data_IF_499208200024
#
_entry.id   IF_499208200024
#
_cell.length_a   1.000
_cell.length_b   1.000
_cell.length_c   1.000
_cell.angle_alpha   90.00
_cell.angle_beta   90.00
_cell.angle_gamma   90.00
#
_symmetry.space_group_name_H-M   'P 1'
#
loop_
_entity.id
_entity.type
_entity.pdbx_description
1 polymer ?
#
# COMPACT_ATOMS: atom_id res chain seq x y z
N UNK A 1 -0.73 -37.86 -1.86
CA UNK A 1 0.43 -36.74 -1.86
C UNK A 1 -0.16 -35.60 -1.77
N UNK A 2 0.18 -34.75 -1.08
CA UNK A 2 -0.69 -33.37 -0.90
C UNK A 2 -0.21 -32.59 -2.52
N UNK A 3 -0.90 -31.79 -2.75
CA UNK A 3 -0.95 -31.65 -4.24
C UNK A 3 -0.01 -30.10 -4.19
N UNK A 4 0.96 -29.90 -3.00
CA UNK A 4 1.44 -29.05 -3.28
C UNK A 4 2.87 -28.83 -2.47
N UNK A 5 3.27 -30.11 -2.85
CA UNK A 5 4.84 -29.95 -2.71
C UNK A 5 5.90 -30.28 -3.73
N UNK A 6 6.54 -29.00 -3.75
CA UNK A 6 7.52 -28.74 -4.60
C UNK A 6 8.90 -30.12 -5.23
N UNK A 7 8.42 -30.26 -6.12
CA UNK A 7 9.57 -31.56 -6.49
C UNK A 7 11.08 -30.99 -7.27
N UNK A 8 11.57 -31.93 -7.63
CA UNK A 8 12.94 -31.54 -8.45
C UNK A 8 12.27 -31.17 -9.82
N UNK A 9 11.09 -31.71 -10.56
CA UNK A 9 11.07 -31.13 -11.67
C UNK A 9 9.96 -29.93 -11.61
N UNK A 10 9.64 -29.40 -10.69
CA UNK A 10 9.11 -28.04 -11.01
C UNK A 10 10.27 -26.85 -10.59
N UNK A 11 11.34 -27.32 -10.00
CA UNK A 11 12.85 -26.56 -10.08
C UNK A 11 12.97 -26.65 -11.66
N UNK A 12 12.68 -25.35 -12.78
CA UNK A 12 13.07 -25.04 -14.21
C UNK A 12 14.59 -25.03 -14.06
N UNK A 13 15.51 -25.26 -14.96
CA UNK A 13 16.74 -24.71 -15.09
C UNK A 13 17.01 -23.28 -14.39
N UNK A 14 18.50 -23.96 -13.33
CA UNK A 14 18.44 -22.75 -12.60
C UNK A 14 18.83 -21.13 -12.58
N UNK A 15 20.13 -21.49 -14.24
CA UNK A 15 20.29 -20.30 -14.99
C UNK A 15 19.69 -19.09 -15.07
N UNK A 16 17.85 -20.05 -15.32
CA UNK A 16 17.01 -18.58 -16.03
C UNK A 16 16.18 -18.48 -15.13
N UNK A 17 15.89 -18.86 -13.39
CA UNK A 17 15.07 -18.54 -12.51
C UNK A 17 15.34 -17.45 -11.76
N UNK A 18 17.28 -17.19 -11.25
CA UNK A 18 17.77 -16.05 -10.72
C UNK A 18 16.69 -14.81 -11.22
N UNK A 19 17.75 -14.35 -12.52
CA UNK A 19 17.18 -13.35 -13.37
C UNK A 19 15.64 -13.05 -13.13
N UNK A 20 14.89 -13.70 -13.34
CA UNK A 20 12.89 -13.60 -13.84
C UNK A 20 12.76 -13.21 -11.85
N UNK A 21 13.43 -13.96 -11.38
CA UNK A 21 12.73 -13.95 -10.17
C UNK A 21 13.32 -12.20 -9.61
N UNK A 22 14.08 -11.68 -9.70
CA UNK A 22 15.03 -10.58 -9.27
C UNK A 22 14.00 -9.43 -9.93
N UNK A 23 13.65 -9.78 -11.23
CA UNK A 23 13.32 -8.55 -11.87
C UNK A 23 11.27 -8.80 -11.29
N UNK A 24 10.75 -9.62 -11.08
CA UNK A 24 9.52 -9.72 -10.63
C UNK A 24 9.39 -9.38 -8.77
N UNK A 25 10.22 -9.02 -8.44
CA UNK A 25 10.36 -8.95 -7.06
C UNK A 25 10.03 -7.27 -6.54
N UNK A 26 10.94 -6.36 -7.93
CA UNK A 26 10.68 -4.86 -7.58
C UNK A 26 9.13 -4.33 -7.58
N UNK A 27 8.57 -5.14 -7.97
CA UNK A 27 7.28 -4.46 -8.06
C UNK A 27 6.44 -4.20 -7.10
N UNK A 28 6.70 -4.35 -6.10
CA UNK A 28 5.98 -4.80 -4.99
C UNK A 28 5.32 -3.52 -3.73
N UNK A 29 6.24 -2.52 -3.31
CA UNK A 29 6.03 -2.18 -2.29
C UNK A 29 6.20 -0.63 -2.63
N UNK A 30 5.08 -0.18 -2.22
CA UNK A 30 4.55 1.20 -2.77
C UNK A 30 3.95 2.00 -1.87
N UNK A 31 3.58 1.25 -1.61
CA UNK A 31 2.29 2.03 -0.52
C UNK A 31 2.73 2.29 0.93
N UNK A 32 2.85 1.26 1.04
CA UNK A 32 3.79 0.66 2.14
C UNK A 32 4.50 1.39 3.20
N UNK A 33 5.27 2.01 2.59
CA UNK A 33 6.57 3.69 2.69
C UNK A 33 5.63 4.32 3.57
N UNK A 34 3.98 5.03 2.86
CA UNK A 34 3.24 6.11 2.97
C UNK A 34 2.55 5.71 4.38
N UNK A 35 2.64 4.56 5.38
CA UNK A 35 1.47 4.02 5.51
C UNK A 35 2.38 4.02 7.34
N UNK A 36 1.31 4.77 8.28
CA UNK A 36 1.99 5.42 9.58
C UNK A 36 2.22 4.07 10.50
N UNK A 37 2.53 3.38 10.89
CA UNK A 37 2.90 1.60 11.56
C UNK A 37 2.66 2.13 13.04
N UNK A 38 1.35 1.75 13.77
CA UNK A 38 0.77 1.65 14.80
C UNK A 38 1.06 0.04 15.64
N UNK A 39 1.66 0.30 16.61
CA UNK A 39 2.24 -1.35 17.13
C UNK A 39 1.36 -1.42 18.64
N UNK A 40 0.49 -0.84 18.97
CA UNK A 40 -0.30 -0.43 20.40
C UNK A 40 -0.67 -1.87 20.42
N UNK A 41 -1.23 -2.36 19.78
CA UNK A 41 -2.06 -3.55 19.54
C UNK A 41 -0.78 -5.32 19.78
N UNK A 42 0.36 -4.63 20.13
CA UNK A 42 2.07 -5.80 20.24
C UNK A 42 1.73 -6.37 21.48
N UNK A 43 1.51 -8.05 21.69
CA UNK A 43 1.67 -7.94 23.11
C UNK A 43 0.82 -8.18 23.66
N UNK A 44 -0.81 -7.91 23.14
CA UNK A 44 -1.80 -7.55 23.90
C UNK A 44 -2.74 -8.31 23.50
N UNK A 45 -4.07 -8.91 24.41
CA UNK A 45 -5.22 -9.47 24.08
C UNK A 45 -6.29 -8.56 23.48
N UNK A 46 -7.03 -9.16 22.17
CA UNK A 46 -7.95 -8.66 21.47
C UNK A 46 -7.67 -8.80 20.03
N UNK A 47 -8.30 -9.31 19.19
CA UNK A 47 -8.64 -9.15 17.97
C UNK A 47 -9.17 -8.19 16.91
N UNK A 48 -9.64 -6.96 17.83
CA UNK A 48 -10.35 -5.58 17.19
C UNK A 48 -9.88 -4.68 17.76
N UNK A 49 -9.64 -3.40 17.25
CA UNK A 49 -8.85 -1.93 17.09
C UNK A 49 -10.16 -1.28 16.83
N UNK A 50 -10.66 -0.41 17.90
CA UNK A 50 -11.68 0.68 18.12
C UNK A 50 -10.91 2.19 17.66
N UNK A 51 -11.28 2.65 16.93
CA UNK A 51 -11.03 3.92 16.41
C UNK A 51 -11.72 4.83 16.79
N UNK A 52 -11.83 5.68 17.68
CA UNK A 52 -12.59 6.91 18.00
C UNK A 52 -12.61 8.03 16.93
N UNK A 53 -13.52 8.41 16.28
CA UNK A 53 -13.40 9.22 15.06
C UNK A 53 -14.37 10.52 15.99
N UNK A 54 -14.12 11.64 15.85
CA UNK A 54 -14.53 12.78 16.42
C UNK A 54 -15.34 14.20 15.87
N UNK A 55 -16.26 14.23 15.64
CA UNK A 55 -17.12 15.17 14.72
C UNK A 55 -16.33 16.10 15.42
N UNK A 56 -15.95 17.02 14.49
CA UNK A 56 -16.21 18.75 14.52
C UNK A 56 -17.01 19.16 15.36
N UNK A 57 -17.35 20.28 16.37
CA UNK A 57 -18.13 20.82 17.55
C UNK A 57 -18.88 22.08 16.60
N UNK A 58 -18.13 22.63 15.30
CA UNK A 58 -18.20 23.94 14.79
C UNK A 58 -17.48 24.99 15.38
N UNK A 59 -17.77 26.11 15.01
CA UNK A 59 -16.75 27.16 15.46
C UNK A 59 -17.23 27.93 16.10
N UNK A 60 -16.95 28.76 16.86
CA UNK A 60 -16.70 29.33 18.56
C UNK A 60 -17.54 31.09 17.51
N UNK A 61 -18.49 31.36 18.57
CA UNK A 61 -19.58 32.18 18.23
C UNK A 61 -19.48 33.39 19.28
N UNK A 62 -19.35 34.78 18.86
CA UNK A 62 -19.20 35.78 19.71
C UNK A 62 -20.51 35.85 20.99
N UNK A 63 -19.33 36.23 21.85
CA UNK A 63 -20.58 35.97 23.69
C UNK A 63 -20.56 37.26 24.12
N UNK A 64 -21.62 38.12 24.00
CA UNK A 64 -21.95 39.77 24.73
C UNK A 64 -21.34 39.31 25.65
N UNK A 65 -21.18 40.43 26.83
CA UNK A 65 -20.90 40.68 27.86
C UNK A 65 -22.37 40.29 28.91
N UNK A 66 -21.99 39.20 29.99
CA UNK A 66 -22.89 38.74 30.70
C UNK A 66 -23.68 37.95 29.91
N UNK A 67 -23.59 37.00 28.76
CA UNK A 67 -24.35 35.94 28.28
C UNK A 67 -23.38 34.93 28.62
N UNK A 68 -24.35 33.58 28.75
CA UNK A 68 -23.68 32.28 29.06
C UNK A 68 -22.93 32.10 27.66
N UNK A 69 -21.48 31.13 27.67
CA UNK A 69 -21.70 30.61 26.66
C UNK A 69 -21.70 29.61 26.47
N UNK A 70 -21.89 29.22 24.89
CA UNK A 70 -22.87 27.84 24.14
C UNK A 70 -21.90 26.44 24.33
N UNK A 71 -22.56 25.78 25.54
CA UNK A 71 -21.83 24.69 25.13
C UNK A 71 -22.58 23.05 24.27
N UNK A 72 -21.39 22.45 23.18
CA UNK A 72 -21.90 21.94 22.79
C UNK A 72 -21.45 20.55 22.49
N UNK A 73 -22.24 19.31 22.97
CA UNK A 73 -22.01 18.43 23.17
C UNK A 73 -20.82 17.47 22.30
N UNK A 74 -19.46 17.14 22.50
CA UNK A 74 -19.20 16.57 21.65
C UNK A 74 -19.23 14.69 21.26
N UNK A 75 -19.35 14.88 20.07
CA UNK A 75 -19.91 13.61 19.31
C UNK A 75 -18.59 12.67 18.63
N UNK A 76 -18.75 11.10 19.15
CA UNK A 76 -17.42 10.77 18.99
C UNK A 76 -18.08 9.18 18.09
N UNK A 77 -17.98 8.56 16.78
CA UNK A 77 -18.19 7.46 16.24
C UNK A 77 -17.01 7.04 16.52
N UNK A 78 -17.18 5.31 16.27
CA UNK A 78 -16.25 4.47 16.34
C UNK A 78 -16.03 3.53 15.21
N UNK A 79 -15.12 3.60 14.52
CA UNK A 79 -14.91 2.79 13.32
C UNK A 79 -14.09 1.10 14.16
N UNK A 80 -14.74 0.37 13.97
CA UNK A 80 -14.19 -1.56 14.38
C UNK A 80 -13.30 -2.01 13.22
N UNK A 81 -12.16 -1.99 13.54
CA UNK A 81 -11.22 -2.59 12.41
C UNK A 81 -10.63 -4.15 13.18
N UNK A 82 -10.70 -5.25 12.11
CA UNK A 82 -10.29 -6.48 12.76
C UNK A 82 -9.17 -6.71 12.50
N UNK A 83 -8.02 -7.36 13.15
CA UNK A 83 -6.74 -7.82 13.16
C UNK A 83 -6.91 -9.16 11.60
N UNK A 84 -6.21 -9.41 10.99
CA UNK A 84 -6.34 -10.93 10.31
C UNK A 84 -5.09 -11.50 10.19
N UNK A 85 -4.86 -12.16 9.97
CA UNK A 85 -3.70 -13.17 9.98
C UNK A 85 -3.08 -13.45 8.29
N UNK A 86 -2.19 -12.92 7.96
CA UNK A 86 -1.60 -13.57 6.41
C UNK A 86 -0.90 -14.21 6.85
N UNK A 87 -0.67 -15.54 5.77
CA UNK A 87 0.32 -16.19 6.13
C UNK A 87 0.38 -17.16 4.27
N UNK A 88 2.25 -17.76 4.14
CA UNK A 88 2.14 -18.63 3.33
C UNK A 88 3.44 -19.61 3.47
N UNK A 89 3.08 -20.80 2.41
CA UNK A 89 4.71 -21.56 3.12
C UNK A 89 4.73 -22.51 1.52
N UNK A 90 6.04 -23.16 1.55
CA UNK A 90 6.08 -23.63 0.48
C UNK A 90 6.95 -25.19 1.61
N UNK A 91 7.05 -25.91 0.51
CA UNK A 91 7.15 -26.91 1.11
C UNK A 91 8.23 -27.98 0.09
N UNK A 92 9.78 -28.25 0.65
CA UNK A 92 11.08 -28.55 -0.28
C UNK A 92 11.16 -30.22 -0.05
N UNK A 93 10.92 -31.04 -0.84
CA UNK A 93 12.30 -32.20 -0.64
C UNK A 93 13.02 -31.87 -0.58
N UNK A 94 13.87 -32.96 0.51
CA UNK A 94 15.22 -33.20 0.33
C UNK A 94 16.20 -33.85 -0.96
N UNK A 95 15.91 -34.10 -1.82
CA UNK A 95 15.92 -33.95 -2.97
C UNK A 95 16.30 -33.05 -4.11
N UNK A 96 15.34 -31.81 -3.90
CA UNK A 96 15.25 -30.86 -4.21
C UNK A 96 16.44 -29.61 -3.90
N UNK A 97 16.48 -29.71 -2.58
CA UNK A 97 17.70 -29.24 -1.53
C UNK A 97 19.06 -29.44 -1.97
N UNK A 98 19.22 -31.13 -2.56
CA UNK A 98 20.52 -31.47 -2.20
C UNK A 98 20.87 -31.20 -4.28
N UNK A 99 20.04 -31.77 -5.33
CA UNK A 99 20.27 -31.55 -6.34
C UNK A 99 20.09 -29.91 -6.88
N UNK A 100 19.25 -29.08 -6.26
CA UNK A 100 18.83 -27.53 -6.97
C UNK A 100 20.75 -26.65 -6.66
N UNK A 101 20.34 -26.16 -7.54
CA UNK A 101 21.78 -24.93 -7.75
C UNK A 101 21.66 -23.84 -7.30
N UNK A 102 22.10 -23.61 -6.23
CA UNK A 102 22.44 -22.15 -5.49
C UNK A 102 21.72 -22.84 -3.58
N UNK A 103 20.66 -21.97 -3.79
CA UNK A 103 19.94 -22.40 -1.97
C UNK A 103 18.77 -22.21 -2.06
N UNK A 104 17.81 -23.09 -2.60
CA UNK A 104 16.57 -23.47 -3.03
C UNK A 104 15.53 -22.96 -1.20
N UNK A 105 16.43 -23.53 -0.46
CA UNK A 105 15.67 -23.08 0.84
C UNK A 105 15.98 -21.59 1.60
N UNK A 106 16.75 -20.88 1.08
CA UNK A 106 17.23 -19.32 1.33
C UNK A 106 16.22 -18.99 0.25
N UNK A 107 16.24 -19.02 -0.68
CA UNK A 107 15.13 -18.20 -1.87
C UNK A 107 13.84 -18.78 -1.81
N UNK A 108 12.91 -19.66 -1.06
CA UNK A 108 11.60 -20.43 -0.66
C UNK A 108 11.81 -19.06 0.43
N UNK A 109 12.55 -18.92 1.26
CA UNK A 109 12.26 -17.79 2.69
C UNK A 109 11.96 -16.13 2.07
N UNK A 110 13.08 -16.10 1.35
CA UNK A 110 12.73 -14.77 0.78
C UNK A 110 11.80 -14.09 -0.07
N UNK A 111 11.49 -15.42 -1.04
CA UNK A 111 10.16 -15.38 -1.62
C UNK A 111 8.58 -15.43 -0.80
N UNK A 112 8.46 -15.75 -0.03
CA UNK A 112 7.70 -15.65 1.31
C UNK A 112 7.83 -14.46 2.05
N UNK A 113 8.75 -14.06 2.37
CA UNK A 113 8.75 -12.91 3.19
C UNK A 113 8.31 -11.44 1.87
N UNK A 114 8.62 -11.44 1.01
CA UNK A 114 8.25 -10.57 0.01
C UNK A 114 6.68 -10.76 -0.59
N UNK A 115 6.18 -12.26 -0.33
CA UNK A 115 4.83 -12.82 -0.45
C UNK A 115 4.18 -11.96 0.82
N UNK A 116 4.18 -11.99 1.82
CA UNK A 116 3.64 -10.96 3.02
C UNK A 116 3.65 -9.54 2.95
N UNK A 117 4.67 -8.97 2.32
CA UNK A 117 5.34 -7.45 2.25
C UNK A 117 3.88 -7.14 0.98
N UNK A 118 3.83 -7.62 -0.06
CA UNK A 118 3.33 -7.55 -1.08
C UNK A 118 1.58 -7.50 -0.79
N UNK A 119 0.99 -8.57 0.54
CA UNK A 119 -0.17 -8.30 0.92
C UNK A 119 -0.43 -7.55 1.52
N UNK A 120 0.71 -7.19 2.35
CA UNK A 120 0.17 -5.95 2.95
C UNK A 120 0.06 -4.66 2.24
N UNK A 121 0.91 -4.74 1.40
CA UNK A 121 0.51 -3.46 0.57
C UNK A 121 -0.74 -3.19 -0.46
N UNK A 122 -1.25 -4.76 -0.92
CA UNK A 122 -2.70 -4.99 -1.43
C UNK A 122 -3.35 -4.63 -0.99
N UNK A 123 -3.79 -4.78 0.85
CA UNK A 123 -4.08 -4.30 1.60
C UNK A 123 -4.45 -2.76 2.04
N UNK A 124 -3.43 -2.05 1.54
CA UNK A 124 -3.16 -1.17 1.67
C UNK A 124 -4.14 0.01 0.10
N UNK A 125 -3.60 -0.78 -0.86
CA UNK A 125 -4.08 -0.40 -2.12
C UNK A 125 -6.02 -0.81 -2.11
N UNK A 126 -6.57 -1.83 -1.58
CA UNK A 126 -8.04 -1.80 -0.67
C UNK A 126 -8.16 -0.64 -0.39
N UNK A 127 -7.41 -0.46 0.82
CA UNK A 127 -7.65 0.61 1.84
C UNK A 127 -8.04 1.96 0.48
N UNK A 128 -7.01 2.65 0.15
CA UNK A 128 -7.38 3.42 -1.30
C UNK A 128 -8.61 3.24 -2.08
N UNK A 129 -8.85 2.24 -2.11
CA UNK A 129 -10.55 1.97 -3.31
C UNK A 129 -11.66 2.35 -2.24
N UNK A 130 -11.55 2.54 -0.79
CA UNK A 130 -12.57 2.62 -0.26
C UNK A 130 -12.75 3.91 -0.07
N UNK A 131 -11.89 5.32 -0.33
CA UNK A 131 -11.95 6.49 -0.47
C UNK A 131 -13.36 6.80 -0.64
N UNK A 132 -14.46 7.94 0.39
CA UNK A 132 -15.00 8.31 0.02
C UNK A 132 -15.36 8.95 -1.00
N UNK A 133 -16.95 9.61 -1.15
CA UNK A 133 -17.56 10.60 -2.85
C UNK A 133 -16.76 11.74 -2.65
N UNK A 134 -16.47 12.61 -1.65
CA UNK A 134 -15.98 13.82 -1.26
C UNK A 134 -14.15 13.79 -1.79
N UNK A 135 -14.33 12.72 -1.68
CA UNK A 135 -12.46 13.08 -2.05
C UNK A 135 -12.14 11.95 -3.46
N UNK A 136 -12.97 12.04 -4.21
CA UNK A 136 -13.07 12.20 -4.95
C UNK A 136 -13.00 12.45 -5.87
N UNK A 137 -12.59 12.84 -7.19
CA UNK A 137 -12.38 13.50 -8.56
C UNK A 137 -12.58 12.29 -9.77
N UNK A 138 -13.67 12.99 -9.78
CA UNK A 138 -13.99 12.39 -11.28
C UNK A 138 -13.95 12.94 -12.86
N UNK A 139 -13.06 12.38 -13.43
CA UNK A 139 -12.43 12.95 -14.65
C UNK A 139 -12.03 11.65 -15.51
N UNK A 140 -13.57 10.29 -15.69
CA UNK A 140 -13.54 9.31 -15.97
C UNK A 140 -13.45 9.45 -17.82
N UNK A 141 -13.81 10.89 -18.24
CA UNK A 141 -14.25 10.93 -19.75
C UNK A 141 -13.00 11.25 -20.52
N UNK A 142 -11.96 12.00 -19.37
CA UNK A 142 -10.56 12.70 -20.07
C UNK A 142 -9.60 11.81 -19.63
N UNK A 143 -8.42 11.84 -20.39
CA UNK A 143 -7.63 11.26 -19.66
C UNK A 143 -6.38 11.89 -18.78
N UNK A 144 -5.07 11.13 -18.35
CA UNK A 144 -5.12 11.55 -17.04
C UNK A 144 -3.77 13.00 -17.53
N UNK A 145 -4.03 14.44 -16.95
CA UNK A 145 -3.75 15.49 -17.31
C UNK A 145 -3.04 16.16 -16.40
N UNK A 146 -2.33 17.31 -16.06
CA UNK A 146 -1.74 18.17 -15.12
C UNK A 146 -3.20 18.82 -14.37
N UNK A 147 -4.02 19.32 -15.40
CA UNK A 147 -5.58 20.42 -14.83
C UNK A 147 -5.88 19.00 -13.92
N UNK A 148 -6.12 17.81 -14.58
CA UNK A 148 -7.12 16.79 -13.71
C UNK A 148 -6.37 16.57 -12.47
N UNK A 149 -4.89 16.49 -12.26
CA UNK A 149 -4.02 16.34 -10.81
C UNK A 149 -4.55 18.00 -9.99
N UNK A 150 -4.10 18.77 -10.62
CA UNK A 150 -4.38 20.07 -9.88
C UNK A 150 -5.49 20.41 -9.63
N UNK A 151 -6.87 19.67 -10.31
CA UNK A 151 -8.60 19.88 -9.38
C UNK A 151 -8.33 18.51 -8.48
N UNK A 152 -7.57 17.93 -8.36
CA UNK A 152 -7.68 16.86 -7.32
C UNK A 152 -7.07 17.21 -6.05
N UNK A 153 -5.72 17.93 -6.43
CA UNK A 153 -5.59 18.62 -5.10
C UNK A 153 -6.06 19.75 -4.69
N UNK A 154 -7.26 20.43 -5.09
CA UNK A 154 -7.68 21.36 -4.62
C UNK A 154 -8.36 20.81 -3.42
N UNK A 155 -8.86 19.34 -3.72
CA UNK A 155 -9.89 18.40 -2.29
C UNK A 155 -9.26 18.53 -1.35
N UNK A 156 -8.05 19.11 -1.00
CA UNK A 156 -6.89 19.07 0.22
C UNK A 156 -7.22 20.30 0.59
N UNK A 157 -7.47 21.38 0.07
CA UNK A 157 -8.26 22.63 0.92
C UNK A 157 -6.69 23.02 1.24
N UNK A 158 -6.53 23.97 2.74
CA UNK A 158 -5.54 24.42 3.24
C UNK A 158 -4.76 23.65 3.33
N UNK A 159 -5.20 22.48 3.36
CA UNK A 159 -3.89 21.63 4.08
C UNK A 159 -2.51 21.29 2.46
N UNK A 160 -1.92 22.23 2.30
CA UNK A 160 -1.55 22.55 0.89
C UNK A 160 0.07 22.01 1.03
N UNK A 161 0.38 22.46 2.09
CA UNK A 161 1.83 22.14 2.68
C UNK A 161 1.80 20.54 2.87
N UNK A 162 2.76 19.79 2.09
CA UNK A 162 3.28 18.69 3.10
C UNK A 162 3.63 17.99 1.79
N UNK A 163 4.51 16.74 2.17
CA UNK A 163 4.31 15.58 0.71
C UNK A 163 3.53 15.43 0.27
N UNK A 164 3.49 15.13 -0.77
CA UNK A 164 1.89 14.31 -1.71
C UNK A 164 2.72 13.44 -2.50
N UNK A 165 2.33 12.48 -2.64
CA UNK A 165 2.80 11.52 -3.59
C UNK A 165 1.27 10.52 -4.67
N UNK A 166 1.49 11.20 -5.59
CA UNK A 166 0.52 10.91 -6.65
C UNK A 166 1.06 8.84 -7.31
N UNK A 167 -0.07 8.27 -7.02
CA UNK A 167 0.10 7.03 -7.60
C UNK A 167 -0.59 6.54 -8.66
N UNK A 168 0.43 6.43 -9.94
CA UNK A 168 -0.41 6.07 -10.81
C UNK A 168 0.29 4.45 -11.24
N UNK A 169 -0.28 4.42 -12.94
CA UNK A 169 -0.29 2.94 -13.90
C UNK A 169 0.85 3.53 -14.49
N UNK A 170 1.61 2.25 -14.62
CA UNK A 170 2.88 2.90 -15.43
C UNK A 170 2.28 3.59 -17.04
N UNK A 171 1.44 2.59 -17.02
CA UNK A 171 1.08 3.14 -18.56
C UNK A 171 0.81 4.43 -18.65
N UNK A 172 0.33 5.47 -17.52
CA UNK A 172 -0.21 6.91 -17.79
C UNK A 172 0.87 7.83 -17.35
N UNK A 173 1.95 7.01 -17.06
CA UNK A 173 3.37 7.96 -16.94
C UNK A 173 3.54 8.95 -18.13
N UNK A 174 3.65 8.12 -19.59
CA UNK A 174 4.20 8.98 -20.81
C UNK A 174 2.96 10.45 -20.82
N UNK A 175 1.82 10.32 -20.81
CA UNK A 175 1.07 11.08 -20.45
C UNK A 175 1.16 12.24 -19.50
N UNK A 176 1.79 12.06 -18.77
CA UNK A 176 2.38 13.10 -17.80
C UNK A 176 3.88 13.91 -17.85
N UNK A 177 4.03 12.45 -19.08
CA UNK A 177 6.05 13.33 -18.95
C UNK A 177 5.60 14.09 -20.68
N UNK A 178 4.51 14.25 -21.27
CA UNK A 178 4.26 15.36 -22.25
C UNK A 178 3.67 16.44 -21.51
N UNK A 179 3.85 16.72 -20.10
CA UNK A 179 3.10 17.88 -19.24
C UNK A 179 4.19 19.20 -19.35
N UNK A 180 4.24 20.27 -19.88
CA UNK A 180 5.07 21.36 -19.34
C UNK A 180 5.36 21.01 -17.43
N UNK A 181 4.14 20.83 -16.70
CA UNK A 181 4.22 20.94 -15.81
C UNK A 181 5.42 19.47 -15.14
N UNK A 182 5.62 19.18 -16.15
CA UNK A 182 6.34 17.60 -15.30
C UNK A 182 8.08 17.92 -14.73
N UNK A 183 8.44 18.02 -13.87
CA UNK A 183 10.14 18.08 -13.33
C UNK A 183 10.61 16.46 -12.96
N UNK A 184 11.58 15.96 -14.34
CA UNK A 184 12.31 15.13 -13.83
C UNK A 184 12.83 14.95 -12.57
N UNK A 185 13.01 13.26 -12.08
CA UNK A 185 13.64 13.28 -11.19
C UNK A 185 14.91 13.26 -10.77
N UNK A 186 15.90 13.49 -11.91
CA UNK A 186 17.03 14.72 -11.93
C UNK A 186 17.55 15.77 -11.50
N UNK A 187 16.06 16.46 -11.33
CA UNK A 187 16.08 17.93 -11.62
C UNK A 187 15.85 18.15 -9.88
N UNK A 188 15.24 16.81 -9.02
CA UNK A 188 14.73 17.45 -8.02
C UNK A 188 15.77 17.39 -7.00
N UNK A 189 17.09 16.82 -7.08
CA UNK A 189 18.07 16.83 -5.74
C UNK A 189 17.77 15.42 -4.99
N UNK A 190 19.03 15.01 -5.05
CA UNK A 190 19.17 13.79 -3.88
C UNK A 190 18.25 13.55 -2.69
N UNK A 191 18.36 14.44 -2.08
CA UNK A 191 17.33 14.64 -0.73
C UNK A 191 15.56 14.33 -0.99
N UNK A 192 14.95 14.86 -1.73
CA UNK A 192 14.06 14.25 -2.23
C UNK A 192 13.17 13.51 -3.01
N UNK A 193 14.02 12.64 -3.04
CA UNK A 193 13.48 11.32 -4.07
C UNK A 193 13.28 10.13 -2.94
N UNK A 194 12.00 9.66 -2.88
CA UNK A 194 11.43 8.35 -2.68
C UNK A 194 11.91 7.36 -3.41
N UNK A 195 12.15 6.21 -2.74
CA UNK A 195 12.31 5.16 -3.60
C UNK A 195 11.02 4.37 -4.44
N UNK A 196 11.52 4.97 -5.97
CA UNK A 196 10.12 4.67 -6.53
C UNK A 196 9.80 6.07 -7.51
N UNK A 197 10.12 6.77 -6.73
CA UNK A 197 9.63 8.22 -7.32
C UNK A 197 10.26 8.35 -9.07
N UNK A 198 9.73 8.75 -9.88
CA UNK A 198 10.04 9.27 -11.07
C UNK A 198 9.85 10.39 -11.72
N UNK A 199 9.53 11.30 -10.93
CA UNK A 199 9.39 12.45 -11.37
C UNK A 199 8.49 13.46 -9.96
N UNK A 200 8.12 14.90 -10.65
CA UNK A 200 7.22 15.94 -9.94
C UNK A 200 6.29 16.57 -10.15
N UNK A 201 5.12 16.46 -10.26
CA UNK A 201 4.19 17.28 -10.70
C UNK A 201 3.35 17.92 -9.69
N UNK A 202 2.88 19.57 -9.74
CA UNK A 202 2.18 20.33 -9.35
C UNK A 202 2.72 20.19 -7.52
N UNK A 203 4.03 19.66 -6.90
CA UNK A 203 4.32 19.24 -5.77
C UNK A 203 3.82 18.29 -5.17
N UNK A 204 3.36 17.01 -6.63
CA UNK A 204 3.41 15.95 -6.34
C UNK A 204 4.76 15.08 -6.57
N UNK A 205 4.89 14.01 -5.68
CA UNK A 205 5.70 13.13 -6.16
C UNK A 205 5.43 12.25 -6.63
N UNK A 206 5.66 11.76 -7.92
CA UNK A 206 4.96 10.88 -8.95
C UNK A 206 5.89 9.38 -8.80
N UNK A 207 4.92 8.06 -8.28
CA UNK A 207 5.47 6.86 -7.81
C UNK A 207 4.24 6.12 -9.03
N UNK A 208 5.14 4.92 -9.41
CA UNK A 208 4.30 4.56 -10.37
C UNK A 208 3.93 3.00 -9.35
N UNK A 209 2.37 2.30 -9.62
CA UNK A 209 2.48 1.17 -9.14
C UNK A 209 1.67 0.52 -9.84
N UNK A 210 1.84 -1.21 -10.56
CA UNK A 210 1.67 -2.01 -11.24
C UNK A 210 0.25 -2.45 -10.85
N UNK A 211 0.28 -2.05 -9.67
CA UNK A 211 -1.06 -2.68 -9.01
C UNK A 211 -2.23 -1.91 -9.12
N UNK A 212 -2.29 -0.82 -9.81
CA UNK A 212 -3.30 -0.02 -10.55
C UNK A 212 -3.43 -0.26 -12.00
N UNK A 213 -4.88 -1.14 -12.10
CA UNK A 213 -5.53 -1.52 -13.20
C UNK A 213 -6.38 -0.93 -14.03
N UNK A 214 -6.63 -0.45 -15.31
CA UNK A 214 -7.86 0.10 -15.45
C UNK A 214 -8.80 -1.47 -15.49
N UNK A 215 -9.84 -0.80 -14.81
CA UNK A 215 -11.82 -1.14 -14.49
C UNK A 215 -12.54 -0.72 -15.66
N UNK A 216 -13.31 -1.23 -16.41
CA UNK A 216 -13.99 -0.64 -17.54
C UNK A 216 -13.59 0.44 -18.07
N UNK A 217 -12.59 0.37 -18.64
CA UNK A 217 -11.68 1.86 -19.36
C UNK A 217 -11.77 3.20 -18.64
N UNK A 218 -11.33 2.51 -17.09
CA UNK A 218 -10.91 3.72 -16.04
C UNK A 218 -9.80 3.30 -15.30
N UNK A 219 -9.17 4.13 -15.06
CA UNK A 219 -7.46 3.69 -13.63
C UNK A 219 -8.42 4.75 -12.61
N UNK A 220 -8.10 4.20 -11.21
CA UNK A 220 -7.91 5.08 -9.85
C UNK A 220 -6.89 5.46 -9.50
N UNK A 221 -6.39 6.39 -9.55
CA UNK A 221 -5.37 6.80 -9.25
C UNK A 221 -4.93 7.25 -8.01
N UNK A 222 -4.40 7.79 -7.38
CA UNK A 222 -4.38 8.37 -6.11
C UNK A 222 -3.38 9.05 -5.61
N UNK A 223 -3.45 10.11 -4.74
CA UNK A 223 -2.75 11.33 -3.93
C UNK A 223 -2.80 11.16 -2.50
N UNK A 224 -1.96 10.41 -2.27
CA UNK A 224 -1.87 10.43 -0.87
C UNK A 224 -0.71 11.28 -0.01
N UNK A 225 -1.08 11.37 1.18
CA UNK A 225 0.07 12.49 2.13
C UNK A 225 0.32 11.34 3.15
N UNK A 226 1.37 11.36 3.72
CA UNK A 226 2.15 10.76 4.77
C UNK A 226 0.72 10.70 5.79
N UNK A 227 0.45 9.12 6.82
CA UNK A 227 -0.15 9.16 7.59
C UNK A 227 -1.84 9.52 7.28
N UNK A 228 -2.61 8.82 5.72
CA UNK A 228 -3.12 8.75 5.59
C UNK A 228 -4.17 7.45 5.74
N UNK A 229 -2.90 6.78 5.29
CA UNK A 229 -3.04 5.21 5.88
C UNK A 229 -2.11 4.57 7.18
N UNK A 230 -3.09 3.70 7.87
CA UNK A 230 -2.13 3.34 9.03
C UNK A 230 -2.46 1.61 9.13
N UNK A 231 -0.82 1.29 9.62
CA UNK A 231 -0.71 -0.44 9.85
C UNK A 231 -0.73 -0.42 11.03
N UNK A 232 -2.06 -1.25 11.44
CA UNK A 232 -1.80 -1.65 13.19
C UNK A 232 -1.33 -3.27 12.83
N UNK A 233 -0.09 -2.93 13.45
CA UNK A 233 0.71 -4.66 13.96
C UNK A 233 0.56 -5.18 15.01
N UNK A 234 -0.31 -6.55 14.80
CA UNK A 234 -0.09 -7.28 16.40
C UNK A 234 0.68 -8.30 16.41
N UNK A 235 1.57 -8.99 15.25
CA UNK A 235 2.66 -9.61 15.52
C UNK A 235 2.97 -9.37 14.16
N UNK A 236 4.31 -8.93 14.57
CA UNK A 236 5.37 -8.99 13.49
C UNK A 236 5.80 -10.30 12.27
N UNK A 237 6.50 -10.50 11.27
CA UNK A 237 6.55 -11.53 10.40
C UNK A 237 7.32 -12.53 11.46
N UNK A 238 6.55 -13.82 11.62
CA UNK A 238 7.49 -15.19 11.94
C UNK A 238 7.84 -16.56 10.69
N UNK A 239 8.46 -16.25 10.69
CA UNK A 239 8.93 -17.70 10.09
C UNK A 239 9.12 -18.55 10.91
N UNK A 240 8.54 -20.18 10.46
CA UNK A 240 8.85 -21.49 11.39
C UNK A 240 9.37 -22.58 9.80
N UNK A 241 9.70 -22.93 10.94
CA UNK A 241 10.44 -24.44 9.42
C UNK A 241 10.41 -25.35 10.74
N UNK A 242 9.61 -26.11 9.99
CA UNK A 242 9.32 -27.58 10.65
C UNK A 242 9.88 -28.58 9.59
N UNK A 243 10.63 -29.75 9.71
CA UNK A 243 11.24 -30.74 9.44
C UNK A 243 10.06 -32.46 9.62
N UNK A 244 9.73 -32.55 8.48
CA UNK A 244 9.06 -34.29 7.89
C UNK A 244 10.27 -35.37 8.23
N UNK A 245 10.42 -36.03 8.84
CA UNK A 245 11.22 -37.19 8.74
C UNK A 245 10.91 -38.58 7.96
N UNK A 246 9.49 -38.55 7.91
CA UNK A 246 8.96 -39.96 7.10
C UNK A 246 8.80 -39.37 5.66
N UNK A 247 8.44 -38.06 5.10
CA UNK A 247 8.06 -37.78 3.68
C UNK A 247 9.64 -37.03 3.15
N UNK A 248 10.47 -37.00 4.35
CA UNK A 248 11.91 -36.22 3.93
C UNK A 248 11.89 -34.53 3.47
N UNK A 249 10.92 -34.44 3.83
CA UNK A 249 10.54 -32.48 3.49
C UNK A 249 10.57 -31.53 4.44
N UNK A 250 11.18 -30.40 3.92
CA UNK A 250 11.14 -29.66 5.06
C UNK A 250 10.08 -28.32 4.80
N UNK A 251 9.01 -28.02 5.61
CA UNK A 251 8.01 -27.00 4.98
C UNK A 251 8.85 -25.86 6.06
N UNK A 252 8.71 -25.03 5.34
CA UNK A 252 8.38 -23.04 5.67
C UNK A 252 7.67 -22.38 5.72
N UNK A 253 7.17 -21.78 6.69
CA UNK A 253 5.83 -21.29 6.84
C UNK A 253 6.14 -19.80 7.24
N UNK A 254 5.76 -18.83 6.67
CA UNK A 254 5.69 -17.25 7.02
C UNK A 254 4.39 -16.25 7.65
N UNK A 255 4.17 -15.92 8.70
CA UNK A 255 2.59 -15.30 8.85
C UNK A 255 2.81 -14.02 9.37
N UNK A 256 2.32 -13.33 9.48
CA UNK A 256 1.68 -11.65 10.19
C UNK A 256 0.23 -11.29 10.64
N UNK A 257 0.86 -11.07 11.59
CA UNK A 257 -0.58 -10.78 11.69
C UNK A 257 -1.08 -9.36 12.07
N UNK A 258 -1.73 -8.25 11.32
CA UNK A 258 -1.96 -6.81 11.34
C UNK A 258 -3.34 -6.57 10.38
N UNK A 259 -3.61 -5.39 10.58
CA UNK A 259 -4.88 -4.88 9.56
C UNK A 259 -3.95 -3.40 8.78
N UNK A 260 -4.71 -3.03 7.88
CA UNK A 260 -4.73 -1.49 7.24
C UNK A 260 -5.79 -1.14 7.16
N UNK A 261 -5.48 0.50 7.74
CA UNK A 261 -6.88 0.91 7.78
C UNK A 261 -6.44 3.03 7.29
N UNK A 262 -7.29 3.51 6.82
CA UNK A 262 -7.47 4.97 6.52
C UNK A 262 -8.19 5.54 7.35
N UNK A 263 -7.02 5.89 8.19
CA UNK A 263 -6.60 6.33 9.26
C UNK A 263 -7.12 8.11 9.17
N UNK A 264 -7.31 8.66 8.28
CA UNK A 264 -7.62 10.02 7.91
C UNK A 264 -7.86 10.35 6.50
N UNK A 265 -9.58 10.28 6.35
CA UNK A 265 -10.10 10.52 5.27
C UNK A 265 -9.90 11.65 4.35
N UNK A 266 -9.55 12.80 4.94
CA UNK A 266 -8.81 14.24 4.16
C UNK A 266 -7.50 14.19 3.80
N UNK A 267 -6.18 13.31 3.81
CA UNK A 267 -5.38 13.03 3.54
C UNK A 267 -5.15 12.22 2.23
N UNK A 268 -6.22 11.55 1.56
CA UNK A 268 -6.22 10.91 0.50
C UNK A 268 -6.99 11.11 -0.58
N UNK A 269 -6.92 11.61 -2.13
CA UNK A 269 -7.52 11.75 -2.89
C UNK A 269 -7.97 10.49 -3.91
N UNK A 270 -8.83 10.52 -4.28
CA UNK A 270 -8.88 9.18 -5.28
C UNK A 270 -8.99 10.04 -6.68
N UNK A 271 -8.35 9.83 -7.96
CA UNK A 271 -8.66 10.30 -9.10
C UNK A 271 -9.06 9.42 -10.25
N UNK A 272 -10.19 9.58 -10.64
CA UNK A 272 -10.61 8.73 -11.84
C UNK A 272 -10.53 9.78 -13.49
N UNK A 273 -9.53 8.59 -13.78
CA UNK A 273 -8.80 9.47 -15.85
C UNK A 273 -9.46 8.38 -16.46
N UNK A 274 -9.68 8.50 -17.75
CA UNK A 274 -10.33 7.25 -19.03
C UNK A 274 -8.69 6.58 -19.02
N UNK A 275 -8.85 5.92 -19.09
CA UNK A 275 -7.70 4.45 -20.09
C UNK A 275 -7.70 4.71 -21.70
N UNK A 276 -6.64 5.19 -21.73
CA UNK A 276 -5.75 5.97 -23.50
C UNK A 276 -5.83 4.61 -24.03
N UNK A 277 -5.93 4.15 -25.44
CA UNK A 277 -5.68 3.19 -26.03
C UNK A 277 -4.28 3.26 -26.17
#
# INVERSE_FOLDING_TARGET
>A
MAENTTMLNDLINPQVVADLVNDKLVDAIQVLPLCAVDRALEGRSGSKVLLPKFAYIGDAVDVTEGAAIPVKKLTASTVEVSIKKAGNGVELTDESILSGYGDPLGEAVRQLAVSIANKVDNDAMACLEGIGADMTVDKSTAPLSADAIADALVKFGDQSDGEKVLLIAPAQLAQLRKSESWIKATDMGVSALMQGTVGMIHGCQVALSSKIKAASGVYNNYIVMPGALAVFLKRETEAEMQRDIVHKTTVVTVDKHYTVHLANDGKAVKLKVKETA
#
